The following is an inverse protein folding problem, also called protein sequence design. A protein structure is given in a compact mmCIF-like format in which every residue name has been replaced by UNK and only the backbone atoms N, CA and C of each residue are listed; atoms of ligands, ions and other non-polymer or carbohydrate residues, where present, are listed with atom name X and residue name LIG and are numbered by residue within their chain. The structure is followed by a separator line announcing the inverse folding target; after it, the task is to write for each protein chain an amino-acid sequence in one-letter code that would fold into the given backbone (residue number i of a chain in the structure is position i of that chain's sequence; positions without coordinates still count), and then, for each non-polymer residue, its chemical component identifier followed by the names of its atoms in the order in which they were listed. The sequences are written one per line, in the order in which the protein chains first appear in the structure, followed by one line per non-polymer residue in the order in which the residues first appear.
data_IF_314141182015
#
_entry.id   IF_314141182015
#
_cell.length_a   1.000
_cell.length_b   1.000
_cell.length_c   1.000
_cell.angle_alpha   90.00
_cell.angle_beta   90.00
_cell.angle_gamma   90.00
#
_symmetry.space_group_name_H-M   'P 1'
#
loop_
_entity.id
_entity.type
_entity.pdbx_description
1 polymer ?
#
# COMPACT_ATOMS: atom_id res chain seq x y z
N UNK A 1 26.81 41.50 63.54
CA UNK A 1 26.97 40.65 62.30
C UNK A 1 25.66 39.73 62.12
N UNK A 2 25.30 39.44 63.36
CA UNK A 2 24.44 38.68 63.45
C UNK A 2 22.92 38.93 62.75
N UNK A 3 22.58 40.47 62.66
CA UNK A 3 21.28 40.75 61.97
C UNK A 3 21.24 41.14 61.04
N UNK A 4 22.62 41.09 60.12
CA UNK A 4 22.97 40.77 58.18
C UNK A 4 22.40 39.42 57.73
N UNK A 5 22.79 38.75 58.76
CA UNK A 5 22.46 37.61 58.38
C UNK A 5 20.95 36.76 58.52
N UNK A 6 20.24 37.21 59.44
CA UNK A 6 18.91 36.97 59.85
C UNK A 6 18.52 37.64 58.91
N UNK A 7 18.61 38.81 58.35
CA UNK A 7 18.11 39.86 56.90
C UNK A 7 18.15 38.90 55.34
N UNK A 8 19.18 38.54 55.43
CA UNK A 8 19.85 37.72 54.61
C UNK A 8 18.90 36.26 54.37
N UNK A 9 18.86 35.00 55.11
CA UNK A 9 18.33 33.84 55.96
C UNK A 9 16.47 34.81 55.37
N UNK A 10 16.27 36.01 56.24
CA UNK A 10 14.83 35.82 55.62
C UNK A 10 14.06 36.33 54.48
N UNK A 11 15.40 36.68 53.37
CA UNK A 11 15.52 37.38 51.89
C UNK A 11 14.98 36.19 51.37
N UNK A 12 16.20 34.99 51.55
CA UNK A 12 16.36 33.99 50.50
C UNK A 12 14.60 33.23 50.93
N UNK A 13 14.50 33.02 52.41
CA UNK A 13 13.38 32.17 52.51
C UNK A 13 12.09 32.88 52.10
N UNK A 14 11.70 34.15 51.91
CA UNK A 14 10.67 34.82 50.67
C UNK A 14 10.74 35.02 49.54
N UNK A 15 12.12 34.68 49.29
CA UNK A 15 11.89 34.69 47.13
C UNK A 15 11.86 32.74 46.99
N UNK A 16 12.14 32.06 47.67
CA UNK A 16 11.80 30.62 47.98
C UNK A 16 10.47 30.19 47.75
N UNK A 17 9.54 31.08 48.58
CA UNK A 17 8.44 30.95 48.98
C UNK A 17 7.63 31.32 47.43
N UNK A 18 8.09 32.62 46.84
CA UNK A 18 7.75 33.43 45.61
C UNK A 18 7.66 32.29 44.68
N UNK A 19 8.71 31.21 44.26
CA UNK A 19 9.35 30.76 43.07
C UNK A 19 8.43 29.53 43.46
N UNK A 20 8.28 28.86 44.30
CA UNK A 20 7.44 27.84 44.70
C UNK A 20 5.89 28.23 44.84
N UNK A 21 4.91 29.56 45.18
CA UNK A 21 4.22 29.87 44.28
C UNK A 21 3.51 30.09 42.84
N UNK A 22 4.87 30.84 42.15
CA UNK A 22 4.49 30.88 40.91
C UNK A 22 5.06 29.43 40.17
N UNK A 23 5.87 28.57 39.99
CA UNK A 23 5.49 27.20 39.93
C UNK A 23 4.24 26.35 40.01
N UNK A 24 3.68 26.87 41.24
CA UNK A 24 2.09 25.89 41.75
C UNK A 24 1.19 26.97 40.60
N UNK A 25 1.09 27.78 39.85
CA UNK A 25 0.53 28.39 39.55
C UNK A 25 0.89 28.24 37.80
N UNK A 26 1.76 28.32 37.47
CA UNK A 26 1.96 27.58 35.73
C UNK A 26 1.95 25.69 35.77
N UNK A 27 1.70 25.28 36.98
CA UNK A 27 1.55 23.56 36.94
C UNK A 27 0.57 23.45 35.78
N UNK A 28 -0.58 23.91 36.57
CA UNK A 28 -2.13 24.27 35.33
C UNK A 28 -1.95 24.44 34.09
N UNK A 29 -1.39 25.46 34.01
CA UNK A 29 -1.06 25.88 32.63
C UNK A 29 -0.24 25.08 31.64
N UNK A 30 0.33 24.61 31.86
CA UNK A 30 1.14 23.81 31.64
C UNK A 30 0.97 22.28 31.04
N UNK A 31 -0.35 21.84 31.79
CA UNK A 31 -0.75 20.69 31.94
C UNK A 31 -1.73 20.76 30.79
N UNK A 32 -2.54 21.97 30.50
CA UNK A 32 -3.42 22.46 29.18
C UNK A 32 -2.76 22.70 28.40
N UNK A 33 -1.23 23.11 27.91
CA UNK A 33 -0.83 22.93 27.00
C UNK A 33 -0.19 21.48 26.60
N UNK A 34 0.11 20.77 27.00
CA UNK A 34 0.25 19.29 26.84
C UNK A 34 -0.81 19.13 26.46
N UNK A 35 -1.75 18.78 27.00
CA UNK A 35 -2.71 18.31 26.85
C UNK A 35 -3.25 18.81 25.15
N UNK A 36 -3.58 20.04 24.63
CA UNK A 36 -3.63 20.63 23.60
C UNK A 36 -2.64 20.08 22.60
N UNK A 37 -1.25 20.12 22.74
CA UNK A 37 -0.36 19.35 22.06
C UNK A 37 -0.65 18.02 21.65
N UNK A 38 -0.96 17.28 22.55
CA UNK A 38 -1.58 15.74 22.61
C UNK A 38 -2.77 15.35 21.59
N UNK A 39 -3.06 16.51 21.46
CA UNK A 39 -5.22 16.35 20.91
C UNK A 39 -4.52 16.57 19.38
N UNK A 40 -4.32 17.76 19.27
CA UNK A 40 -3.07 18.47 17.98
C UNK A 40 -2.42 16.99 17.17
N UNK A 41 -1.21 16.45 18.00
CA UNK A 41 -1.00 15.06 17.37
C UNK A 41 -1.30 14.37 16.95
N UNK A 42 -2.68 13.68 17.71
CA UNK A 42 -3.79 12.88 17.06
C UNK A 42 -4.46 12.95 16.28
N UNK A 43 -5.08 14.74 15.84
CA UNK A 43 -5.48 15.14 14.86
C UNK A 43 -4.40 15.31 13.70
N UNK A 44 -3.38 14.91 13.69
CA UNK A 44 -2.54 15.28 12.53
C UNK A 44 -2.66 14.13 12.19
N UNK A 45 -2.52 12.95 12.67
CA UNK A 45 -1.78 11.30 12.63
C UNK A 45 -2.95 11.30 12.20
N UNK A 46 -3.88 11.48 12.35
CA UNK A 46 -5.75 10.79 11.99
C UNK A 46 -5.52 11.17 10.61
N UNK A 47 -4.98 12.67 10.26
CA UNK A 47 -5.12 13.61 8.94
C UNK A 47 -4.58 12.87 8.04
N UNK A 48 -3.01 12.87 8.54
CA UNK A 48 -1.87 11.86 7.63
C UNK A 48 -2.41 10.63 7.12
N UNK A 49 -2.77 9.46 8.05
CA UNK A 49 -3.31 7.98 7.72
C UNK A 49 -4.59 8.61 6.71
N UNK A 50 -5.40 9.02 6.99
CA UNK A 50 -6.70 9.56 5.89
C UNK A 50 -5.89 9.96 4.44
N UNK A 51 -4.90 10.88 4.34
CA UNK A 51 -4.31 11.39 3.38
C UNK A 51 -3.44 10.03 2.48
N UNK A 52 -2.73 9.26 3.12
CA UNK A 52 -2.35 8.28 2.83
C UNK A 52 -2.85 7.10 2.07
N UNK A 53 -4.40 6.87 2.90
CA UNK A 53 -5.22 5.84 2.71
C UNK A 53 -5.79 6.47 0.79
N UNK A 54 -6.21 7.63 0.90
CA UNK A 54 -6.63 8.14 -0.64
C UNK A 54 -5.69 8.42 -1.50
N UNK A 55 -4.60 8.47 -1.34
CA UNK A 55 -3.51 8.10 -2.04
C UNK A 55 -3.12 7.32 -2.61
N UNK A 56 -3.05 6.11 -1.91
CA UNK A 56 -3.42 4.77 -1.98
C UNK A 56 -4.43 4.19 -2.81
N UNK A 57 -5.74 4.31 -2.35
CA UNK A 57 -6.93 4.35 -3.08
C UNK A 57 -6.69 4.70 -4.25
N UNK A 58 -6.02 6.15 -4.90
CA UNK A 58 -6.14 6.63 -6.65
C UNK A 58 -5.05 6.11 -7.16
N UNK A 59 -4.25 5.74 -6.20
CA UNK A 59 -2.67 4.71 -7.16
C UNK A 59 -3.07 3.65 -7.88
N UNK A 60 -4.09 2.75 -7.01
CA UNK A 60 -4.79 1.40 -7.16
C UNK A 60 -5.45 1.31 -8.58
N UNK A 61 -6.62 2.50 -8.23
CA UNK A 61 -7.78 2.99 -9.36
C UNK A 61 -7.01 3.29 -10.61
N UNK A 62 -6.01 3.94 -10.71
CA UNK A 62 -4.57 4.40 -11.67
C UNK A 62 -4.07 3.17 -12.31
N UNK A 63 -3.24 2.45 -11.26
CA UNK A 63 -3.05 1.25 -12.02
C UNK A 63 -4.04 0.08 -12.29
N UNK A 64 -5.50 0.21 -11.95
CA UNK A 64 -6.60 -0.53 -12.81
C UNK A 64 -6.99 -0.26 -13.90
N UNK A 65 -6.41 1.24 -14.11
CA UNK A 65 -7.08 2.04 -15.75
C UNK A 65 -6.27 1.85 -16.59
N UNK A 66 -4.87 1.39 -16.33
CA UNK A 66 -3.98 1.78 -17.40
C UNK A 66 -3.85 0.44 -18.60
N UNK A 67 -4.88 -0.46 -18.36
CA UNK A 67 -5.12 -0.87 -19.47
C UNK A 67 -6.48 -0.65 -20.37
N UNK A 68 -7.00 0.79 -19.88
CA UNK A 68 -8.04 1.41 -20.60
C UNK A 68 -7.48 2.72 -21.24
N UNK A 69 -6.03 2.87 -21.09
CA UNK A 69 -5.58 4.57 -21.16
C UNK A 69 -4.14 4.36 -21.47
N UNK A 70 -3.41 3.00 -21.11
CA UNK A 70 -2.12 2.68 -21.97
C UNK A 70 -2.26 2.35 -23.31
N UNK A 71 -1.82 3.20 -24.26
CA UNK A 71 -2.12 2.69 -25.56
C UNK A 71 -1.45 1.26 -26.16
N UNK A 72 -0.74 1.09 -25.26
CA UNK A 72 0.12 -0.19 -25.52
C UNK A 72 -0.43 -1.93 -24.76
N UNK A 73 -0.77 -1.42 -23.85
CA UNK A 73 -1.82 -2.28 -22.55
C UNK A 73 -3.37 -2.06 -23.72
N UNK A 74 -3.66 -1.16 -23.76
CA UNK A 74 -5.14 -1.07 -24.57
C UNK A 74 -4.98 -1.91 -25.80
N UNK A 75 -3.83 -1.53 -26.83
CA UNK A 75 -4.42 -2.24 -28.24
C UNK A 75 -3.88 -4.00 -27.60
N UNK A 76 -2.87 -4.37 -26.82
CA UNK A 76 -2.70 -5.55 -26.86
C UNK A 76 -3.83 -6.08 -26.00
N UNK A 77 -4.56 -5.69 -24.96
CA UNK A 77 -5.69 -6.41 -24.45
C UNK A 77 -7.11 -6.46 -25.40
N UNK A 78 -7.22 -5.50 -26.41
CA UNK A 78 -8.32 -5.71 -27.48
C UNK A 78 -7.83 -6.67 -28.22
N UNK A 79 -6.31 -6.87 -29.06
CA UNK A 79 -6.38 -8.23 -29.88
C UNK A 79 -6.26 -9.26 -29.34
N UNK A 80 -5.77 -9.89 -27.99
CA UNK A 80 -5.67 -10.64 -27.04
C UNK A 80 -7.63 -11.08 -26.71
N UNK A 81 -8.35 -10.08 -26.42
CA UNK A 81 -9.90 -10.06 -26.26
C UNK A 81 -10.14 -10.41 -27.70
N UNK A 82 -10.02 -9.94 -28.87
CA UNK A 82 -10.88 -10.36 -30.08
C UNK A 82 -10.34 -11.77 -30.42
N UNK A 83 -9.07 -11.90 -30.31
CA UNK A 83 -8.70 -13.51 -30.94
C UNK A 83 -9.39 -14.56 -30.08
N UNK A 84 -9.48 -14.08 -28.39
CA UNK A 84 -10.04 -15.20 -27.29
C UNK A 84 -11.75 -15.31 -27.78
N UNK A 85 -12.37 -14.56 -28.05
CA UNK A 85 -14.30 -14.43 -28.67
C UNK A 85 -14.36 -15.05 -30.09
N UNK A 86 -13.08 -14.83 -30.97
CA UNK A 86 -13.32 -15.55 -32.28
C UNK A 86 -12.59 -17.02 -32.48
N UNK A 87 -12.36 -17.46 -31.56
CA UNK A 87 -12.30 -18.95 -31.61
C UNK A 87 -11.12 -19.01 -32.15
N UNK A 88 -10.40 -18.66 -32.35
CA UNK A 88 -9.51 -18.23 -33.34
C UNK A 88 -8.14 -18.76 -32.44
N UNK A 89 -7.76 -20.35 -32.48
CA UNK A 89 -7.07 -21.46 -31.98
C UNK A 89 -5.37 -20.11 -31.74
N UNK A 90 -5.11 -20.01 -30.27
CA UNK A 90 -4.17 -19.46 -30.08
C UNK A 90 -2.74 -20.33 -30.63
N UNK A 91 -2.39 -21.19 -32.04
CA UNK A 91 -1.81 -22.00 -32.55
C UNK A 91 -1.18 -21.36 -34.16
N UNK A 92 -1.77 -20.11 -33.93
CA UNK A 92 -0.73 -19.10 -34.35
C UNK A 92 -0.12 -18.03 -33.78
N UNK A 93 1.30 -18.93 -33.76
CA UNK A 93 1.90 -18.12 -32.12
C UNK A 93 2.50 -16.56 -32.81
N UNK A 94 2.95 -16.13 -33.45
CA UNK A 94 3.81 -14.55 -33.75
C UNK A 94 3.32 -13.64 -33.05
N UNK A 95 1.86 -13.07 -33.54
CA UNK A 95 1.72 -11.88 -32.76
C UNK A 95 1.28 -11.91 -31.51
N UNK A 96 0.03 -12.70 -31.65
CA UNK A 96 -0.75 -13.14 -30.43
C UNK A 96 0.03 -13.33 -28.84
N UNK A 97 0.96 -14.20 -29.04
CA UNK A 97 2.00 -14.28 -27.86
C UNK A 97 2.93 -12.82 -27.36
N UNK A 98 3.15 -12.50 -27.88
CA UNK A 98 3.87 -10.92 -27.91
C UNK A 98 2.60 -9.79 -27.11
N UNK A 99 1.51 -10.01 -27.30
CA UNK A 99 0.57 -9.10 -26.80
C UNK A 99 -0.35 -9.70 -25.32
N UNK A 100 0.17 -10.71 -25.35
CA UNK A 100 -0.22 -11.93 -24.41
C UNK A 100 0.38 -11.19 -23.04
N UNK A 101 1.85 -11.62 -23.37
CA UNK A 101 3.41 -11.34 -22.66
C UNK A 101 3.25 -9.91 -22.07
N UNK A 102 2.57 -9.04 -22.91
CA UNK A 102 2.06 -7.56 -22.57
C UNK A 102 1.02 -7.77 -21.98
N UNK A 103 0.32 -7.42 -21.56
CA UNK A 103 -1.32 -7.97 -20.92
C UNK A 103 -0.86 -9.05 -19.65
N UNK A 104 0.23 -9.86 -19.88
CA UNK A 104 0.69 -11.00 -18.45
C UNK A 104 1.26 -10.44 -17.46
N UNK A 105 1.95 -9.72 -18.28
CA UNK A 105 3.29 -8.49 -16.79
C UNK A 105 2.64 -7.51 -16.20
N UNK A 106 1.89 -6.95 -17.29
CA UNK A 106 0.20 -5.74 -16.61
C UNK A 106 0.30 -6.37 -15.03
N UNK A 107 -0.47 -7.28 -15.33
CA UNK A 107 -1.23 -8.12 -14.52
C UNK A 107 -0.57 -8.90 -13.18
N UNK A 108 0.39 -9.36 -13.52
CA UNK A 108 1.62 -9.88 -12.55
C UNK A 108 2.22 -8.42 -12.05
N UNK A 109 2.72 -7.20 -12.08
CA UNK A 109 2.91 -6.09 -11.56
C UNK A 109 1.78 -5.72 -10.75
N UNK A 110 0.58 -5.38 -11.26
CA UNK A 110 -0.40 -5.40 -10.21
C UNK A 110 -0.64 -6.55 -8.83
N UNK A 111 -0.62 -7.55 -9.29
CA UNK A 111 -0.66 -8.95 -8.28
C UNK A 111 0.87 -8.21 -7.16
N UNK A 112 2.16 -8.19 -7.61
CA UNK A 112 3.20 -7.88 -7.06
C UNK A 112 2.96 -6.79 -6.78
N UNK A 113 2.42 -5.35 -6.84
CA UNK A 113 2.29 -4.60 -6.27
C UNK A 113 0.81 -4.69 -4.83
N UNK A 114 0.01 -5.45 -5.26
CA UNK A 114 -0.94 -6.10 -4.22
C UNK A 114 -0.38 -6.64 -3.02
N UNK A 115 0.48 -7.45 -3.42
CA UNK A 115 1.65 -8.38 -2.29
C UNK A 115 3.08 -7.48 -1.26
N UNK A 116 3.02 -6.52 -2.00
CA UNK A 116 3.92 -5.14 -1.43
C UNK A 116 2.93 -4.79 -0.43
N UNK A 117 1.76 -4.89 -0.35
CA UNK A 117 0.97 -2.90 0.30
C UNK A 117 0.29 -1.93 -0.54
N UNK A 118 1.28 -2.00 -1.32
CA UNK A 118 1.14 -0.87 -2.65
C UNK A 118 -0.19 -0.58 -2.95
N UNK A 119 -0.67 -1.31 -3.42
CA UNK A 119 -2.38 -1.18 -3.74
C UNK A 119 -3.26 -2.23 -2.97
N UNK A 120 -4.14 -1.74 -3.09
CA UNK A 120 -5.32 -1.63 -2.51
C UNK A 120 -6.28 -3.39 -3.13
N UNK A 121 -5.96 -4.27 -2.19
CA UNK A 121 -6.26 -5.47 -2.74
C UNK A 121 -7.79 -5.73 -3.41
N UNK A 122 -9.09 -5.55 -2.63
CA UNK A 122 -10.14 -5.17 -3.03
C UNK A 122 -10.49 -4.37 -3.96
N UNK A 123 -10.27 -3.29 -4.41
CA UNK A 123 -10.01 -2.57 -5.23
C UNK A 123 -9.75 -2.87 -6.45
N UNK A 124 -8.72 -3.58 -6.66
CA UNK A 124 -7.74 -4.39 -7.31
C UNK A 124 -8.68 -5.37 -7.89
N UNK A 125 -9.71 -6.61 -7.07
CA UNK A 125 -10.32 -7.57 -7.30
C UNK A 125 -11.39 -6.92 -7.86
N UNK A 126 -12.14 -6.14 -7.54
CA UNK A 126 -13.49 -5.47 -8.05
C UNK A 126 -12.95 -4.70 -9.83
N UNK A 127 -12.00 -3.98 -9.86
CA UNK A 127 -11.75 -3.57 -10.88
C UNK A 127 -11.24 -4.42 -12.42
N UNK A 128 -9.99 -5.61 -11.99
CA UNK A 128 -10.22 -6.13 -12.79
C UNK A 128 -9.83 -7.65 -12.40
N UNK A 129 -10.77 -8.11 -11.40
CA UNK A 129 -10.34 -9.28 -10.87
C UNK A 129 -10.73 -9.99 -11.97
N UNK A 130 -11.93 -9.97 -12.68
CA UNK A 130 -12.78 -11.01 -14.25
C UNK A 130 -11.47 -10.86 -15.16
N UNK A 131 -10.77 -9.99 -15.32
CA UNK A 131 -9.40 -9.98 -16.32
C UNK A 131 -8.36 -11.04 -15.50
N UNK A 132 -8.33 -11.17 -14.62
CA UNK A 132 -7.11 -12.25 -14.02
C UNK A 132 -7.94 -13.26 -13.58
N UNK A 133 -9.37 -13.52 -13.49
CA UNK A 133 -9.40 -14.68 -13.72
C UNK A 133 -9.66 -15.17 -14.78
N UNK A 134 -9.98 -14.68 -16.08
CA UNK A 134 -9.84 -15.23 -17.56
C UNK A 134 -8.84 -15.48 -18.00
N UNK A 135 -7.29 -14.72 -17.60
CA UNK A 135 -6.08 -14.44 -18.27
C UNK A 135 -5.58 -15.97 -17.44
N UNK A 136 -5.82 -16.07 -16.38
CA UNK A 136 -5.06 -17.20 -15.19
C UNK A 136 -5.77 -18.91 -15.88
N UNK A 137 -7.34 -18.38 -15.88
CA UNK A 137 -8.38 -19.94 -16.48
C UNK A 137 -7.76 -20.32 -18.10
N UNK A 138 -7.84 -18.88 -19.00
CA UNK A 138 -7.67 -19.46 -20.56
C UNK A 138 -6.12 -19.60 -20.44
N UNK A 139 -5.35 -19.18 -20.13
CA UNK A 139 -3.77 -19.18 -20.37
C UNK A 139 -2.91 -19.84 -19.80
N UNK A 140 -2.93 -20.33 -18.47
CA UNK A 140 -2.45 -21.21 -17.56
C UNK A 140 -2.96 -22.39 -17.33
N UNK A 141 -4.02 -22.71 -17.13
CA UNK A 141 -4.72 -24.24 -17.19
C UNK A 141 -4.48 -24.76 -17.88
N UNK A 142 -5.05 -23.79 -19.70
CA UNK A 142 -4.83 -24.45 -20.84
C UNK A 142 -3.93 -24.95 -20.96
N UNK A 143 -2.46 -24.90 -20.69
CA UNK A 143 -1.18 -24.95 -20.96
C UNK A 143 -0.57 -24.16 -21.79
N UNK A 144 -1.05 -23.21 -22.49
CA UNK A 144 -0.74 -22.42 -23.76
C UNK A 144 0.23 -21.32 -23.04
N UNK A 145 0.65 -21.27 -21.71
CA UNK A 145 1.91 -20.17 -21.59
C UNK A 145 2.62 -21.14 -20.03
N UNK A 146 3.79 -20.94 -19.85
CA UNK A 146 4.63 -21.40 -18.64
C UNK A 146 4.14 -20.61 -17.52
N UNK A 147 4.45 -21.19 -16.28
CA UNK A 147 3.93 -20.55 -15.24
C UNK A 147 5.25 -19.41 -14.73
N UNK A 148 6.50 -19.27 -15.94
CA UNK A 148 8.01 -18.96 -15.21
C UNK A 148 7.46 -17.59 -15.20
N UNK A 149 8.08 -16.84 -13.83
CA UNK A 149 8.01 -14.96 -14.02
C UNK A 149 6.54 -14.89 -14.21
N UNK A 150 5.33 -15.33 -13.76
CA UNK A 150 4.31 -14.73 -13.21
C UNK A 150 3.51 -15.41 -12.18
N UNK A 151 4.52 -15.84 -10.86
CA UNK A 151 4.38 -16.62 -9.71
C UNK A 151 3.07 -15.46 -9.41
N UNK A 152 2.90 -14.51 -8.96
CA UNK A 152 2.73 -13.65 -8.28
C UNK A 152 1.59 -13.51 -8.35
N UNK A 153 1.13 -13.24 -9.66
CA UNK A 153 -0.64 -13.08 -10.95
C UNK A 153 -1.24 -14.38 -10.52
N UNK A 154 -0.70 -15.69 -10.63
CA UNK A 154 -1.04 -16.61 -10.42
C UNK A 154 -1.46 -17.28 -8.22
N UNK A 155 -0.83 -16.86 -8.04
CA UNK A 155 -1.04 -17.04 -6.50
C UNK A 155 -1.97 -15.72 -5.83
N UNK A 156 -1.95 -14.74 -6.54
CA UNK A 156 -3.15 -13.83 -6.09
C UNK A 156 -4.31 -14.16 -6.40
N UNK A 157 -4.37 -14.94 -7.45
CA UNK A 157 -5.97 -15.51 -8.67
C UNK A 157 -6.26 -16.58 -7.45
N UNK A 158 -5.30 -17.68 -6.77
CA UNK A 158 -5.73 -18.77 -6.48
C UNK A 158 -6.10 -18.33 -4.72
N UNK A 159 -5.38 -17.23 -4.52
CA UNK A 159 -6.20 -16.85 -2.63
C UNK A 159 -7.64 -15.69 -3.21
N UNK A 160 -7.99 -15.21 -4.51
CA UNK A 160 -9.28 -15.21 -4.71
C UNK A 160 -10.51 -15.99 -4.78
N UNK A 161 -9.79 -16.78 -5.79
CA UNK A 161 -11.13 -17.74 -6.60
C UNK A 161 -10.91 -19.66 -5.73
N UNK A 162 -9.51 -20.02 -5.24
CA UNK A 162 -9.28 -20.96 -4.69
C UNK A 162 -9.44 -20.79 -2.59
N UNK A 163 -9.56 -19.81 -2.63
CA UNK A 163 -9.27 -19.78 -0.93
C UNK A 163 -7.45 -20.74 -0.47
N UNK A 164 -7.17 -20.14 -1.29
CA UNK A 164 -5.77 -20.60 -1.07
C UNK A 164 -5.08 -19.10 0.37
N UNK A 165 -4.44 -19.95 1.28
CA UNK A 165 -3.82 -19.16 2.21
C UNK A 165 -3.12 -17.91 1.11
N UNK A 166 -3.05 -16.57 1.64
CA UNK A 166 -2.09 -15.29 1.48
C UNK A 166 -0.65 -15.79 1.99
N UNK A 167 -0.13 -16.22 0.85
CA UNK A 167 1.29 -16.20 0.37
C UNK A 167 2.22 -15.51 0.20
N UNK A 168 2.84 -15.03 1.23
CA UNK A 168 4.34 -14.05 1.15
C UNK A 168 5.11 -13.94 -0.40
N UNK A 169 4.47 -13.47 -1.28
CA UNK A 169 5.67 -13.17 -2.51
C UNK A 169 6.39 -12.97 -2.16
N UNK A 170 7.05 -12.03 -1.62
CA UNK A 170 8.58 -11.93 -1.35
C UNK A 170 9.62 -12.66 -0.78
N UNK A 171 9.05 -14.11 -0.72
CA UNK A 171 10.27 -15.01 -0.04
C UNK A 171 11.00 -15.92 -1.54
N UNK A 172 10.50 -15.80 -2.87
CA UNK A 172 11.12 -16.94 -3.05
C UNK A 172 12.12 -16.13 -4.63
N UNK A 173 12.61 -14.87 -4.27
CA UNK A 173 14.12 -14.60 -4.93
C UNK A 173 15.60 -15.01 -4.47
N UNK A 174 15.08 -16.34 -4.03
CA UNK A 174 16.69 -17.12 -3.98
C UNK A 174 16.72 -18.17 -4.83
N UNK A 175 17.29 -17.59 -5.92
CA UNK A 175 17.78 -18.55 -7.00
C UNK A 175 19.07 -19.69 -6.33
N UNK A 176 18.47 -20.53 -6.71
CA UNK A 176 19.44 -21.94 -6.46
C UNK A 176 20.59 -21.39 -7.55
N UNK A 177 21.69 -21.41 -6.51
CA UNK A 177 23.43 -21.11 -6.83
C UNK A 177 23.35 -22.49 -7.58
N UNK A 178 23.54 -22.91 -8.86
CA UNK A 178 24.05 -23.93 -9.37
C UNK A 178 25.52 -23.75 -9.75
#
# INVERSE_FOLDING_TARGET
MEIAKLIAECATALATIVVAIAAWIQLPLISQQVRGLSEQIRLSREAEEHAERRTREWETIKACERYNFDPVIEAATQRVWVASNNGTDYKRPEVAERDLIVVLNYLDGIAIGVGQGLYIESLVKDHIGPLFDHAVTKYFESGVIGREGLDAMVALHAQWYRGAPKTSYLSTGARPSS
#
